data_IF_301142710032
#
_entry.id   IF_301142710032
#
_cell.length_a   1.000
_cell.length_b   1.000
_cell.length_c   1.000
_cell.angle_alpha   90.00
_cell.angle_beta   90.00
_cell.angle_gamma   90.00
#
_symmetry.space_group_name_H-M   'P 1'
#
loop_
_entity.id
_entity.type
_entity.pdbx_description
1 polymer ?
#
# COMPACT_ATOMS: atom_id res chain seq x y z
N UNK A 1 -7.83 5.56 26.13
CA UNK A 1 -7.47 6.21 25.48
C UNK A 1 -5.50 5.98 24.76
N UNK A 2 -5.61 5.78 24.08
CA UNK A 2 -4.16 5.57 23.09
C UNK A 2 -3.28 6.69 23.37
N UNK A 3 -1.54 6.38 23.62
CA UNK A 3 -1.24 7.63 24.00
C UNK A 3 -0.47 7.95 22.47
N UNK A 4 -0.24 9.49 22.31
CA UNK A 4 0.06 9.85 20.71
C UNK A 4 0.76 9.12 20.14
N UNK A 5 2.57 9.29 21.02
CA UNK A 5 3.75 8.22 20.18
C UNK A 5 3.06 6.98 19.84
N UNK A 6 2.52 6.24 20.50
CA UNK A 6 1.63 4.58 20.18
C UNK A 6 1.04 5.01 19.13
N UNK A 7 -0.20 6.20 18.90
CA UNK A 7 -0.69 6.22 17.53
C UNK A 7 0.34 6.29 16.50
N UNK A 8 1.09 7.37 16.83
CA UNK A 8 2.89 7.70 15.50
C UNK A 8 3.05 6.73 15.37
N UNK A 9 3.41 5.28 16.07
CA UNK A 9 4.04 4.20 15.60
C UNK A 9 3.34 3.43 14.73
N UNK A 10 1.38 2.51 14.90
CA UNK A 10 0.58 2.01 14.82
C UNK A 10 0.57 2.91 13.51
N UNK A 11 0.44 4.43 12.96
CA UNK A 11 0.05 4.64 11.57
C UNK A 11 1.35 4.26 10.85
N UNK A 12 2.63 4.91 11.54
CA UNK A 12 3.52 4.13 10.51
C UNK A 12 3.74 2.86 10.11
N UNK A 13 3.82 2.11 10.85
CA UNK A 13 3.98 0.35 10.30
C UNK A 13 2.76 0.29 9.86
N UNK A 14 1.15 0.68 9.67
CA UNK A 14 -0.06 0.43 8.88
C UNK A 14 0.56 1.10 7.84
N UNK A 15 1.30 2.38 7.23
CA UNK A 15 1.38 2.78 6.41
C UNK A 15 2.48 1.46 5.14
N UNK A 16 3.29 1.26 6.04
CA UNK A 16 4.85 -0.01 5.69
C UNK A 16 3.98 -0.93 5.39
N UNK A 17 2.87 -1.56 5.94
CA UNK A 17 2.04 -2.76 5.79
C UNK A 17 1.62 -2.26 4.49
N UNK A 18 1.30 -0.90 3.83
CA UNK A 18 0.20 -0.98 2.86
C UNK A 18 1.25 -0.75 1.57
N UNK A 19 2.72 -0.24 1.84
CA UNK A 19 3.70 -0.78 1.03
C UNK A 19 3.48 -2.04 0.45
N UNK A 20 3.78 -3.08 1.23
CA UNK A 20 3.92 -4.37 1.25
C UNK A 20 2.70 -5.19 0.47
N UNK A 21 1.42 -4.56 0.98
CA UNK A 21 0.13 -5.27 0.39
C UNK A 21 0.33 -4.74 -1.55
N UNK A 22 0.64 -3.51 -1.40
CA UNK A 22 0.48 -2.69 -2.79
C UNK A 22 1.61 -3.19 -3.64
N UNK A 23 2.53 -3.52 -2.97
CA UNK A 23 3.59 -4.41 -3.86
C UNK A 23 3.04 -5.72 -4.14
N UNK A 24 2.90 -6.69 -2.99
CA UNK A 24 2.54 -7.96 -3.73
C UNK A 24 1.22 -7.77 -4.26
N UNK A 25 0.21 -7.52 -4.39
CA UNK A 25 -1.37 -6.95 -5.62
C UNK A 25 -0.44 -6.73 -6.81
N UNK A 26 0.62 -5.82 -7.04
CA UNK A 26 1.12 -5.58 -8.46
C UNK A 26 1.81 -6.54 -8.88
N UNK A 27 2.65 -7.04 -8.04
CA UNK A 27 3.33 -8.23 -8.22
C UNK A 27 2.61 -9.95 -8.73
N UNK A 28 1.42 -10.09 -8.20
CA UNK A 28 0.65 -11.10 -8.39
C UNK A 28 -0.16 -10.50 -9.90
N UNK A 29 -0.82 -9.00 -9.95
CA UNK A 29 -0.98 -9.05 -11.44
C UNK A 29 -0.20 -8.79 -12.53
N UNK A 30 1.30 -8.38 -12.07
CA UNK A 30 2.34 -8.54 -13.37
C UNK A 30 2.16 -10.02 -13.76
N UNK A 31 2.65 -11.36 -12.57
CA UNK A 31 2.42 -12.49 -12.65
C UNK A 31 1.30 -12.86 -13.77
N UNK A 32 0.10 -12.89 -13.21
CA UNK A 32 -1.62 -13.27 -14.04
C UNK A 32 -0.83 -12.16 -15.64
N UNK A 33 -0.61 -11.31 -15.82
CA UNK A 33 -0.74 -10.70 -17.26
C UNK A 33 0.58 -11.33 -17.74
N UNK A 34 1.31 -12.25 -17.53
CA UNK A 34 2.52 -13.02 -18.14
C UNK A 34 3.94 -12.41 -17.94
N UNK A 35 3.98 -11.56 -16.82
CA UNK A 35 5.35 -10.44 -16.34
C UNK A 35 6.29 -11.03 -14.94
N UNK A 36 6.35 -12.36 -14.88
CA UNK A 36 6.99 -13.16 -14.20
C UNK A 36 8.23 -12.36 -13.59
N UNK A 37 9.07 -11.62 -14.33
CA UNK A 37 10.03 -11.01 -14.16
C UNK A 37 9.93 -9.96 -13.10
N UNK A 38 8.61 -9.01 -13.33
CA UNK A 38 8.30 -7.75 -12.38
C UNK A 38 7.71 -8.60 -11.05
N UNK A 39 6.98 -9.68 -11.52
CA UNK A 39 6.67 -10.40 -10.48
C UNK A 39 7.71 -10.97 -9.43
N UNK A 40 9.03 -11.19 -9.31
CA UNK A 40 10.14 -11.27 -8.90
C UNK A 40 10.57 -10.32 -7.81
N UNK A 41 10.47 -9.29 -9.27
CA UNK A 41 10.92 -8.02 -8.29
C UNK A 41 10.24 -7.95 -7.07
N UNK A 42 8.94 -7.51 -7.47
CA UNK A 42 8.03 -7.02 -6.46
C UNK A 42 8.11 -7.93 -5.06
N UNK A 43 8.12 -9.28 -5.15
CA UNK A 43 8.55 -9.83 -4.20
C UNK A 43 9.98 -9.85 -3.53
N UNK A 44 10.84 -9.57 -3.74
CA UNK A 44 12.06 -9.77 -3.11
C UNK A 44 12.01 -8.33 -2.74
N UNK A 45 11.01 -7.25 -3.22
CA UNK A 45 10.80 -6.15 -2.23
C UNK A 45 10.17 -6.71 -0.66
N UNK A 46 8.95 -7.04 -1.12
CA UNK A 46 8.12 -7.33 0.53
C UNK A 46 8.81 -8.29 1.41
N UNK A 47 10.23 -9.51 0.63
CA UNK A 47 11.10 -9.85 2.01
C UNK A 47 11.77 -8.88 2.40
N UNK A 48 12.35 -7.38 2.11
CA UNK A 48 13.16 -6.58 2.29
C UNK A 48 12.11 -5.91 3.69
N UNK A 49 11.29 -5.85 3.48
CA UNK A 49 9.87 -5.07 3.92
C UNK A 49 9.82 -5.67 5.52
N UNK A 50 9.59 -7.28 5.30
CA UNK A 50 9.18 -8.16 6.48
C UNK A 50 10.63 -8.24 6.80
N UNK A 51 11.85 -8.16 6.49
CA UNK A 51 13.27 -8.52 7.46
C UNK A 51 13.26 -7.15 7.83
N UNK A 52 12.59 -5.58 7.52
CA UNK A 52 13.14 -4.34 8.31
C UNK A 52 11.71 -4.36 8.80
N UNK A 53 10.56 -4.80 9.04
CA UNK A 53 9.74 -4.87 10.37
C UNK A 53 10.29 -5.99 10.97
N UNK A 54 10.76 -7.09 11.05
CA UNK A 54 11.59 -8.22 12.14
C UNK A 54 12.56 -7.20 13.16
N UNK A 55 13.24 -6.43 12.27
CA UNK A 55 14.44 -5.69 13.12
C UNK A 55 14.03 -4.95 13.81
N UNK A 56 12.91 -4.07 13.31
CA UNK A 56 12.33 -2.35 14.45
C UNK A 56 11.21 -2.98 15.52
N UNK A 57 10.36 -4.12 15.01
CA UNK A 57 9.06 -4.48 15.80
C UNK A 57 10.17 -5.46 16.87
N UNK A 58 10.92 -6.09 16.21
CA UNK A 58 11.52 -7.50 17.38
C UNK A 58 10.63 -8.02 18.01
N UNK A 59 9.04 -8.46 17.56
CA UNK A 59 8.19 -9.28 18.28
C UNK A 59 7.47 -9.35 16.41
N UNK A 60 6.29 -10.68 16.85
CA UNK A 60 5.85 -10.97 14.93
C UNK A 60 4.75 -9.81 15.07
N UNK A 61 4.55 -9.55 14.19
CA UNK A 61 4.07 -8.02 13.76
C UNK A 61 2.75 -8.08 14.10
N UNK A 62 1.52 -9.35 14.32
CA UNK A 62 0.24 -9.56 14.61
C UNK A 62 0.38 -9.48 16.47
N UNK A 63 1.31 -9.61 16.72
CA UNK A 63 1.15 -8.91 18.39
C UNK A 63 1.75 -7.81 18.93
N UNK A 64 2.56 -7.23 18.16
CA UNK A 64 2.67 -5.83 18.50
C UNK A 64 1.69 -4.85 18.66
N UNK A 65 0.19 -4.46 17.75
CA UNK A 65 -0.40 -4.17 18.15
C UNK A 65 -1.29 -4.70 19.35
N UNK A 66 -1.55 -3.59 20.71
CA UNK A 66 -2.29 -4.17 21.45
C UNK A 66 -3.33 -2.66 21.96
N UNK A 67 -4.60 -3.60 22.85
CA UNK A 67 -5.62 -2.65 23.44
C UNK A 67 -5.27 -1.12 23.56
N UNK A 68 -4.97 0.08 23.77
CA UNK A 68 -4.32 0.85 24.40
C UNK A 68 -3.07 1.69 23.56
N UNK A 69 -2.36 0.78 22.41
CA UNK A 69 -1.45 1.04 22.21
C UNK A 69 -0.69 0.07 21.13
N UNK A 70 0.84 0.07 21.76
CA UNK A 70 1.69 -0.72 21.22
C UNK A 70 2.22 -1.78 22.09
N UNK A 71 3.43 -3.13 21.47
CA UNK A 71 4.11 -3.33 22.76
C UNK A 71 5.23 -2.71 23.72
N UNK A 72 6.10 -2.32 22.70
CA UNK A 72 6.31 -1.52 22.93
C UNK A 72 7.22 -0.22 22.54
N UNK A 73 8.45 0.17 22.71
CA UNK A 73 8.60 1.91 21.39
C UNK A 73 9.55 0.86 20.63
N UNK A 74 9.47 1.72 19.42
CA UNK A 74 10.61 1.51 18.36
C UNK A 74 12.25 1.03 18.67
N UNK A 75 12.96 0.44 17.84
CA UNK A 75 14.01 0.67 18.51
C UNK A 75 14.60 1.72 17.99
N UNK A 76 15.94 2.07 18.58
CA UNK A 76 16.61 3.22 18.22
C UNK A 76 17.33 3.59 16.89
N UNK A 77 16.89 4.45 16.51
CA UNK A 77 17.50 4.51 14.75
C UNK A 77 16.87 4.22 14.17
N UNK A 78 15.84 3.72 14.38
CA UNK A 78 14.47 3.04 13.47
C UNK A 78 13.91 4.35 12.33
N UNK A 79 14.38 5.50 12.67
CA UNK A 79 13.85 6.35 11.69
C UNK A 79 14.47 6.52 10.57
N UNK A 80 15.46 6.39 10.50
CA UNK A 80 16.81 6.43 9.84
C UNK A 80 16.86 5.10 8.67
N UNK A 81 16.44 4.03 9.43
CA UNK A 81 16.27 2.78 8.77
C UNK A 81 15.29 2.75 7.89
N UNK A 82 14.14 3.59 7.97
CA UNK A 82 12.63 3.65 7.45
C UNK A 82 12.82 4.33 6.13
N UNK A 83 13.53 5.27 6.51
CA UNK A 83 13.91 6.64 5.74
C UNK A 83 14.86 6.12 4.69
N UNK A 84 15.91 5.50 4.82
CA UNK A 84 16.67 4.52 3.85
C UNK A 84 15.82 3.44 3.27
N UNK A 85 15.14 3.00 3.70
CA UNK A 85 14.56 1.56 3.59
C UNK A 85 13.43 2.35 2.27
N UNK A 86 12.21 3.73 2.61
CA UNK A 86 12.11 4.34 1.60
C UNK A 86 12.32 4.77 0.14
N UNK A 87 13.48 5.92 0.77
CA UNK A 87 14.12 6.00 -0.12
C UNK A 87 15.16 5.80 -1.21
N UNK A 88 15.96 4.75 -0.93
CA UNK A 88 17.14 4.02 -1.32
C UNK A 88 16.45 2.26 -1.67
N UNK A 89 15.38 1.87 -0.86
CA UNK A 89 14.98 0.63 -1.00
C UNK A 89 14.06 0.25 -2.11
N UNK A 90 12.93 1.53 -1.69
CA UNK A 90 11.35 0.92 -2.51
C UNK A 90 11.33 1.72 -3.06
N UNK A 91 11.30 2.97 -3.51
CA UNK A 91 11.29 4.14 -4.41
C UNK A 91 11.80 3.76 -5.70
N UNK A 92 13.19 3.56 -5.83
CA UNK A 92 13.94 2.84 -7.30
C UNK A 92 12.94 1.51 -7.65
N UNK A 93 12.87 0.55 -7.02
CA UNK A 93 12.06 -0.54 -7.28
C UNK A 93 10.64 0.08 -7.88
N UNK A 94 10.07 0.71 -7.10
CA UNK A 94 8.33 0.90 -7.38
C UNK A 94 8.35 1.63 -8.98
N UNK A 95 9.40 2.48 -9.48
CA UNK A 95 9.84 2.86 -10.84
C UNK A 95 10.25 1.97 -11.46
N UNK A 96 10.98 1.17 -11.05
CA UNK A 96 11.33 -0.16 -12.35
C UNK A 96 10.25 -0.88 -12.63
N UNK A 97 9.42 -1.67 -11.18
CA UNK A 97 8.06 -2.47 -11.26
C UNK A 97 7.22 -1.18 -12.19
N UNK A 98 6.55 0.07 -12.25
CA UNK A 98 5.84 0.71 -12.97
C UNK A 98 6.61 0.73 -14.74
N UNK A 99 7.71 0.76 -14.86
CA UNK A 99 7.98 1.19 -15.93
C UNK A 99 7.97 -0.53 -16.63
N UNK A 100 8.31 -1.60 -16.18
CA UNK A 100 8.39 -3.29 -16.45
C UNK A 100 6.98 -3.18 -16.88
N UNK A 101 6.01 -3.15 -15.91
CA UNK A 101 4.62 -3.40 -15.85
C UNK A 101 3.59 -2.98 -16.64
N UNK A 102 3.69 -1.49 -17.03
CA UNK A 102 2.70 -0.44 -17.89
C UNK A 102 3.62 -0.41 -19.12
N UNK A 103 3.19 -1.33 -19.79
CA UNK A 103 3.77 -1.77 -21.45
C UNK A 103 2.18 -1.74 -22.31
N UNK A 104 2.37 -2.03 -23.75
CA UNK A 104 1.52 -2.37 -24.50
C UNK A 104 0.57 -3.30 -23.99
N UNK A 105 1.09 -4.51 -23.88
CA UNK A 105 0.75 -6.28 -23.37
C UNK A 105 0.05 -5.78 -22.03
N UNK A 106 0.46 -5.23 -21.54
CA UNK A 106 -0.30 -5.49 -19.76
C UNK A 106 -1.58 -4.32 -20.44
N UNK A 107 -1.86 -3.30 -20.67
CA UNK A 107 -2.64 -2.29 -20.83
C UNK A 107 -3.97 -3.04 -21.74
N UNK A 108 -3.42 -3.88 -23.01
CA UNK A 108 -4.60 -4.60 -24.07
C UNK A 108 -4.72 -5.96 -22.78
N UNK A 109 -3.94 -6.44 -21.78
CA UNK A 109 -4.76 -7.26 -20.95
C UNK A 109 -5.65 -6.81 -19.49
N UNK A 110 -5.37 -5.09 -19.18
CA UNK A 110 -5.59 -4.75 -17.98
C UNK A 110 -7.19 -3.81 -18.09
N UNK A 111 -6.87 -3.36 -19.36
CA UNK A 111 -7.64 -2.10 -19.91
C UNK A 111 -9.34 -2.42 -20.55
N UNK A 112 -10.38 -1.76 -19.91
CA UNK A 112 -11.55 -2.21 -19.59
C UNK A 112 -11.84 -4.13 -19.43
N UNK A 113 -10.98 -4.28 -18.74
CA UNK A 113 -11.38 -5.54 -18.14
C UNK A 113 -11.80 -5.70 -16.78
N UNK A 114 -12.78 -6.61 -16.29
CA UNK A 114 -13.72 -6.50 -14.82
C UNK A 114 -13.79 -5.13 -14.45
N UNK A 115 -14.53 -4.61 -15.49
CA UNK A 115 -15.28 -3.06 -15.17
C UNK A 115 -16.12 -2.92 -14.14
N UNK A 116 -16.12 -2.41 -13.07
CA UNK A 116 -17.37 -2.09 -11.95
C UNK A 116 -17.24 -0.46 -12.09
N UNK A 117 -18.80 -0.15 -12.53
CA UNK A 117 -19.19 1.13 -11.93
C UNK A 117 -19.07 1.64 -10.77
N UNK A 118 -19.58 3.13 -10.42
CA UNK A 118 -19.24 3.73 -9.00
C UNK A 118 -20.59 3.05 -8.31
N UNK A 119 -21.95 2.66 -8.95
CA UNK A 119 -23.37 2.42 -8.23
C UNK A 119 -22.68 1.21 -7.71
N UNK A 120 -22.84 0.30 -8.90
CA UNK A 120 -22.48 -1.27 -8.92
C UNK A 120 -21.30 -1.40 -7.23
N UNK A 121 -20.09 -0.05 -7.64
CA UNK A 121 -19.24 -0.79 -6.59
C UNK A 121 -19.73 -0.23 -5.48
N UNK A 122 -20.53 0.77 -5.17
CA UNK A 122 -21.32 0.91 -3.36
C UNK A 122 -22.00 -0.13 -3.26
N UNK A 123 -23.30 -0.26 -4.17
CA UNK A 123 -23.84 -1.38 -3.86
C UNK A 123 -23.52 -3.09 -3.82
N UNK A 124 -22.31 -3.27 -3.96
CA UNK A 124 -21.42 -4.17 -3.55
C UNK A 124 -20.80 -4.17 -2.40
N UNK A 125 -20.82 -3.39 -1.99
CA UNK A 125 -20.00 -3.04 -0.43
C UNK A 125 -18.54 -2.59 -0.56
N UNK A 126 -18.24 -2.30 -2.08
CA UNK A 126 -16.58 -2.16 -2.36
C UNK A 126 -15.79 -0.99 -1.12
N UNK A 127 -14.61 -1.70 -1.22
CA UNK A 127 -13.31 -0.67 -0.43
C UNK A 127 -12.30 -0.17 -0.71
N UNK A 128 -11.76 0.93 -0.22
CA UNK A 128 -10.41 0.52 -0.87
C UNK A 128 -9.76 1.08 -2.36
N UNK A 129 -8.57 0.40 -2.37
CA UNK A 129 -8.08 0.59 -3.91
C UNK A 129 -9.36 -0.05 -5.22
N UNK A 130 -10.17 -0.67 -4.85
CA UNK A 130 -11.34 -1.27 -5.91
C UNK A 130 -12.55 0.07 -5.74
N UNK A 131 -13.09 0.48 -5.06
CA UNK A 131 -13.73 1.38 -4.85
C UNK A 131 -13.14 3.11 -5.28
N UNK A 132 -12.17 3.37 -5.31
CA UNK A 132 -11.22 4.26 -5.37
C UNK A 132 -10.87 4.00 -7.05
N UNK A 133 -10.80 2.87 -7.69
CA UNK A 133 -10.45 2.56 -8.98
C UNK A 133 -12.03 2.90 -9.35
N UNK A 134 -12.96 2.64 -8.75
CA UNK A 134 -14.45 2.61 -9.58
C UNK A 134 -15.32 4.45 -9.38
N UNK A 135 -14.10 5.25 -8.81
CA UNK A 135 -14.25 7.08 -9.25
C UNK A 135 -14.96 6.65 -7.62
N UNK A 136 -15.14 5.80 -6.69
CA UNK A 136 -16.27 6.50 -4.73
C UNK A 136 -14.35 6.74 -4.41
N UNK A 137 -15.13 7.93 -4.03
CA UNK A 137 -13.72 8.91 -3.13
C UNK A 137 -14.13 8.40 -1.77
N UNK A 138 -13.53 7.36 -1.09
CA UNK A 138 -13.70 7.34 0.24
C UNK A 138 -12.50 6.14 0.46
N UNK A 139 -11.77 7.35 1.51
CA UNK A 139 -10.63 6.48 2.47
C UNK A 139 -11.23 6.77 3.64
N UNK A 140 -11.33 5.53 4.57
CA UNK A 140 -11.72 5.74 6.52
C UNK A 140 -10.48 6.46 6.88
N UNK A 141 -9.48 6.99 6.16
CA UNK A 141 -7.89 7.37 7.03
C UNK A 141 -8.33 8.84 6.89
N UNK A 142 -9.28 9.51 6.12
CA UNK A 142 -9.33 10.67 5.57
C UNK A 142 -10.80 11.00 6.80
N UNK A 143 -11.85 9.97 6.01
CA UNK A 143 -13.35 10.01 6.07
C UNK A 143 -13.77 10.33 7.71
N UNK A 144 -12.48 9.20 8.07
CA UNK A 144 -12.82 8.88 9.89
C UNK A 144 -11.44 8.94 10.71
N UNK A 145 -10.68 9.54 10.49
CA UNK A 145 -9.04 9.24 10.93
C UNK A 145 -9.20 9.37 12.24
N UNK A 146 -7.79 7.69 12.35
CA UNK A 146 -8.06 7.07 13.33
C UNK A 146 -5.96 7.36 13.60
N UNK A 147 -5.67 7.07 15.13
CA UNK A 147 -3.89 7.24 15.34
C UNK A 147 -3.77 8.70 14.81
N UNK A 148 -2.83 8.64 13.69
CA UNK A 148 -2.20 10.36 13.56
C UNK A 148 -2.46 10.51 12.58
N UNK A 149 -3.50 9.68 11.92
CA UNK A 149 -4.24 10.62 10.44
C UNK A 149 -4.43 11.79 10.39
N UNK A 150 -5.38 12.28 11.38
CA UNK A 150 -6.04 13.69 11.37
C UNK A 150 -4.39 14.48 11.17
N UNK A 151 -2.85 14.31 11.59
CA UNK A 151 -1.93 15.14 11.66
C UNK A 151 -1.19 14.65 10.20
N UNK A 152 -1.34 13.20 9.45
CA UNK A 152 -0.65 13.44 8.29
C UNK A 152 -1.46 13.86 7.12
N UNK A 153 -3.07 13.43 7.41
CA UNK A 153 -4.22 13.89 6.26
C UNK A 153 -3.56 13.33 4.74
N UNK A 154 -3.08 12.14 4.48
CA UNK A 154 -3.53 11.49 3.06
C UNK A 154 -3.88 11.85 2.34
N UNK A 155 -3.13 11.73 0.80
CA UNK A 155 -3.89 11.74 -0.52
C UNK A 155 -5.16 10.80 -0.40
N UNK A 156 -5.98 10.70 -1.68
CA UNK A 156 -7.04 10.07 -1.81
C UNK A 156 -7.11 9.80 -3.22
N UNK A 157 -6.11 8.68 -3.83
CA UNK A 157 -6.34 8.45 -5.52
C UNK A 157 -7.35 7.80 -5.62
N UNK A 158 -7.55 8.52 -6.59
CA UNK A 158 -8.95 8.20 -7.46
C UNK A 158 -9.03 7.78 -8.61
N UNK A 159 -9.62 6.65 -9.31
CA UNK A 159 -9.66 6.57 -10.43
C UNK A 159 -11.09 6.77 -11.53
N UNK A 160 -11.33 6.59 -12.60
CA UNK A 160 -12.54 6.74 -13.15
C UNK A 160 -13.33 5.43 -13.48
N UNK A 161 -12.62 4.72 -14.65
CA UNK A 161 -12.41 3.38 -15.32
C UNK A 161 -12.97 2.76 -14.79
N UNK A 162 -12.68 2.06 -13.67
CA UNK A 162 -13.39 0.95 -12.87
C UNK A 162 -12.58 -0.10 -13.12
N UNK A 163 -11.95 0.05 -14.09
CA UNK A 163 -11.50 -1.33 -14.72
C UNK A 163 -9.88 -2.25 -14.00
N UNK A 164 -9.02 -3.20 -14.22
CA UNK A 164 -7.82 -3.80 -13.51
C UNK A 164 -6.63 -2.60 -13.74
N UNK A 165 -6.66 -2.27 -15.07
CA UNK A 165 -5.71 -1.03 -15.09
C UNK A 165 -5.79 0.12 -14.11
N UNK A 166 -7.36 0.49 -14.13
CA UNK A 166 -7.87 1.67 -12.92
C UNK A 166 -6.89 1.48 -11.26
N UNK A 167 -6.97 0.06 -11.19
CA UNK A 167 -7.00 -0.43 -9.95
C UNK A 167 -5.38 -0.53 -9.74
N UNK A 168 -4.66 -0.99 -10.77
CA UNK A 168 -3.30 -0.60 -10.49
C UNK A 168 -2.87 0.81 -10.21
N UNK A 169 -3.27 1.67 -11.48
CA UNK A 169 -3.02 2.76 -11.29
C UNK A 169 -3.09 3.32 -9.76
N UNK A 170 -3.86 3.32 -8.98
CA UNK A 170 -4.73 3.47 -7.79
C UNK A 170 -3.85 2.72 -6.65
N UNK A 171 -3.12 1.82 -7.10
CA UNK A 171 -2.41 1.17 -6.10
C UNK A 171 -0.90 1.71 -6.23
N UNK A 172 -0.34 1.71 -7.14
CA UNK A 172 0.83 2.33 -7.29
C UNK A 172 1.07 3.91 -6.87
N UNK A 173 0.24 4.64 -6.79
CA UNK A 173 -0.21 5.80 -6.68
C UNK A 173 -0.14 6.17 -5.07
N UNK A 174 -0.69 4.98 -4.61
CA UNK A 174 -1.29 4.98 -3.13
C UNK A 174 0.34 4.14 -2.15
N UNK A 175 0.86 3.23 -3.05
CA UNK A 175 2.32 3.03 -2.52
C UNK A 175 3.06 4.65 -2.61
N UNK A 176 3.10 5.47 -3.17
CA UNK A 176 4.01 6.35 -3.66
C UNK A 176 3.27 7.68 -2.53
N UNK A 177 2.23 7.55 -1.90
CA UNK A 177 1.31 8.51 -0.78
C UNK A 177 2.63 7.68 0.42
N UNK A 178 2.46 6.37 0.88
CA UNK A 178 2.72 5.58 2.14
C UNK A 178 4.49 5.96 2.14
N UNK A 179 4.90 6.09 1.14
CA UNK A 179 6.76 6.57 1.39
C UNK A 179 6.98 7.90 1.88
#
# INVERSE_FOLDING_TARGET
EVPKRAGQIRTLLSEVARVAAGLTMTGNLARDTGNTAAGAIAAKACQRIDALLKDIVQTPFCTYFRAGGVAHDLADGFASKITAWATDGVLPVLDELKRLIDNGIFRSRTCGVGTIGPNEAVSAGLTGCNARASGVKRDVRVDDPYDAYSDVRPDVSVQKDGDCYARFKVRINEIYQSL
#
